data_IF_842131576566
#
_entry.id   IF_842131576566
#
_cell.length_a   1.000
_cell.length_b   1.000
_cell.length_c   1.000
_cell.angle_alpha   90.00
_cell.angle_beta   90.00
_cell.angle_gamma   90.00
#
_symmetry.space_group_name_H-M   'P 1'
#
loop_
_entity.id
_entity.type
_entity.pdbx_description
1 polymer ?
#
# COMPACT_ATOMS: atom_id res chain seq x y z
N UNK A 1 -1.17 11.20 5.56
CA UNK A 1 -0.11 11.04 4.29
C UNK A 1 0.58 12.18 4.50
N UNK A 2 2.11 11.75 4.01
CA UNK A 2 3.10 12.47 4.15
C UNK A 2 4.06 12.28 2.28
N UNK A 3 4.17 13.85 1.03
CA UNK A 3 4.46 13.50 0.08
C UNK A 3 5.51 13.95 0.07
N UNK A 4 6.86 13.17 -0.65
CA UNK A 4 8.19 13.44 -0.59
C UNK A 4 8.61 13.67 -2.26
N UNK A 5 8.55 14.68 -2.69
CA UNK A 5 8.70 15.28 -4.15
C UNK A 5 9.94 15.16 -4.40
N UNK A 6 10.48 14.64 -5.89
CA UNK A 6 11.56 14.78 -6.72
C UNK A 6 12.57 13.94 -6.16
N UNK A 7 12.07 12.88 -5.59
CA UNK A 7 12.73 11.46 -5.54
C UNK A 7 13.23 10.61 -6.64
N UNK A 8 14.32 10.26 -6.61
CA UNK A 8 14.71 9.28 -7.63
C UNK A 8 15.69 8.68 -6.78
N UNK A 9 15.27 6.88 -6.42
CA UNK A 9 15.56 5.94 -5.33
C UNK A 9 15.88 4.67 -6.23
N UNK A 10 17.07 4.63 -5.99
CA UNK A 10 17.13 2.98 -6.32
C UNK A 10 16.67 2.42 -5.09
N UNK A 11 16.26 1.01 -5.47
CA UNK A 11 15.70 -0.06 -4.50
C UNK A 11 15.85 -0.01 -3.21
N UNK A 12 17.86 -0.47 -3.60
CA UNK A 12 18.58 -0.11 -2.12
C UNK A 12 18.51 1.17 -1.05
N UNK A 13 18.21 2.11 -1.96
CA UNK A 13 18.04 3.78 -1.67
C UNK A 13 16.58 3.71 -0.91
N UNK A 14 15.67 3.32 -1.60
CA UNK A 14 14.53 3.05 -1.18
C UNK A 14 14.35 2.31 0.66
N UNK A 15 14.81 1.11 0.42
CA UNK A 15 14.56 0.74 1.25
C UNK A 15 15.46 0.79 2.74
N UNK A 16 16.44 1.44 2.51
CA UNK A 16 17.52 2.46 3.77
C UNK A 16 16.46 3.48 4.03
N UNK A 17 16.02 4.41 3.14
CA UNK A 17 14.62 5.40 3.39
C UNK A 17 13.65 4.67 4.94
N UNK A 18 13.08 4.03 4.23
CA UNK A 18 11.96 2.84 4.65
C UNK A 18 12.69 2.66 6.34
N UNK A 19 13.77 2.06 6.45
CA UNK A 19 14.16 1.64 7.65
C UNK A 19 14.43 2.64 8.95
N UNK A 20 14.12 3.71 8.38
CA UNK A 20 14.66 5.27 9.17
C UNK A 20 13.28 5.31 9.88
N UNK A 21 11.88 4.64 9.22
CA UNK A 21 10.76 4.77 10.24
C UNK A 21 10.54 3.32 11.04
N UNK A 22 11.39 2.42 10.81
CA UNK A 22 11.61 1.20 11.46
C UNK A 22 11.82 -0.06 10.66
N UNK A 23 11.39 -1.40 11.45
CA UNK A 23 11.67 -2.64 10.37
C UNK A 23 10.67 -2.86 9.34
N UNK A 24 11.22 -3.38 8.28
CA UNK A 24 10.57 -3.55 7.20
C UNK A 24 9.81 -4.86 7.83
N UNK A 25 7.87 -4.59 7.29
CA UNK A 25 7.61 -5.95 7.45
C UNK A 25 7.65 -6.74 5.85
N UNK A 26 7.99 -7.91 5.97
CA UNK A 26 8.30 -8.83 4.78
C UNK A 26 6.54 -9.23 4.25
N UNK A 27 6.75 -8.49 2.90
CA UNK A 27 5.32 -8.93 2.18
C UNK A 27 5.28 -10.89 2.01
N UNK A 28 4.03 -11.06 2.06
CA UNK A 28 3.38 -12.51 2.16
C UNK A 28 3.60 -13.61 0.81
N UNK A 29 3.01 -12.08 -0.32
CA UNK A 29 3.13 -12.51 -2.11
C UNK A 29 4.49 -12.23 -2.41
N UNK A 30 5.22 -12.88 -2.70
CA UNK A 30 6.83 -12.72 -3.38
C UNK A 30 6.51 -12.29 -5.15
N UNK A 31 5.59 -12.86 -5.57
CA UNK A 31 5.42 -12.76 -6.56
C UNK A 31 5.99 -11.13 -7.45
N UNK A 32 5.54 -10.40 -6.63
CA UNK A 32 5.88 -9.29 -7.00
C UNK A 32 6.97 -8.36 -6.34
N UNK A 33 7.88 -9.45 -6.00
CA UNK A 33 9.33 -9.25 -5.29
C UNK A 33 10.09 -8.63 -6.09
N UNK A 34 10.91 -7.32 -5.89
CA UNK A 34 12.02 -7.10 -6.69
C UNK A 34 13.23 -8.33 -6.91
N UNK A 35 13.80 -8.81 -7.41
CA UNK A 35 14.80 -9.87 -7.22
C UNK A 35 15.86 -9.14 -6.83
N UNK A 36 16.58 -7.90 -7.17
CA UNK A 36 18.19 -7.50 -6.21
C UNK A 36 17.70 -6.92 -5.13
N UNK A 37 16.12 -6.46 -4.23
CA UNK A 37 15.06 -6.07 -3.13
C UNK A 37 14.53 -7.17 -2.73
N UNK A 38 14.15 -8.17 -2.36
CA UNK A 38 12.83 -8.84 -2.45
C UNK A 38 11.93 -8.61 -1.31
N UNK A 39 12.34 -7.14 -0.28
CA UNK A 39 11.42 -6.80 0.54
C UNK A 39 10.50 -5.34 -0.11
N UNK A 40 11.30 -4.83 -1.64
CA UNK A 40 10.57 -4.55 -2.36
C UNK A 40 9.34 -5.13 -3.04
N UNK A 41 7.88 -4.68 -3.07
CA UNK A 41 7.62 -4.94 -4.17
C UNK A 41 6.66 -4.03 -5.37
N UNK A 42 7.16 -4.16 -6.79
CA UNK A 42 6.73 -3.49 -7.49
C UNK A 42 5.10 -3.66 -7.70
N UNK A 43 4.73 -2.17 -8.35
CA UNK A 43 2.87 -2.43 -8.67
C UNK A 43 2.95 -1.96 -10.27
N UNK A 44 2.57 -2.76 -10.83
CA UNK A 44 2.12 -2.03 -11.97
C UNK A 44 1.01 -2.14 -12.86
N UNK A 45 0.16 -1.43 -14.20
CA UNK A 45 -0.91 -1.70 -14.46
C UNK A 45 -0.66 -1.92 -15.93
N UNK A 46 0.73 -2.54 -15.98
CA UNK A 46 0.87 -3.80 -17.21
C UNK A 46 0.40 -4.92 -16.49
N UNK A 47 0.69 -5.70 -15.88
CA UNK A 47 0.52 -6.96 -15.62
C UNK A 47 -1.18 -7.06 -15.97
N UNK A 48 -1.07 -8.60 -16.20
CA UNK A 48 -2.10 -9.28 -17.11
C UNK A 48 -3.10 -10.78 -15.71
N UNK A 49 -3.93 -10.96 -15.59
CA UNK A 49 -4.21 -11.82 -15.74
C UNK A 49 -4.77 -13.04 -16.74
N UNK A 50 -4.27 -14.40 -16.82
CA UNK A 50 -4.15 -15.47 -17.55
C UNK A 50 -5.33 -15.22 -18.88
N UNK A 51 -6.64 -14.59 -18.58
CA UNK A 51 -7.48 -14.37 -19.81
C UNK A 51 -7.21 -12.91 -20.54
N UNK A 52 -6.08 -12.80 -20.08
CA UNK A 52 -5.46 -11.19 -20.72
C UNK A 52 -5.73 -9.73 -20.20
N UNK A 53 -7.28 -9.96 -19.21
CA UNK A 53 -7.78 -8.90 -18.55
C UNK A 53 -6.64 -7.98 -17.83
N UNK A 54 -6.35 -6.76 -17.32
CA UNK A 54 -5.29 -5.90 -16.69
C UNK A 54 -5.71 -6.15 -15.15
N UNK A 55 -4.83 -6.67 -14.61
CA UNK A 55 -4.38 -6.65 -13.15
C UNK A 55 -3.77 -5.58 -12.25
N UNK A 56 -4.80 -4.50 -11.72
CA UNK A 56 -4.14 -3.84 -11.24
C UNK A 56 -4.34 -3.49 -9.52
N UNK A 57 -3.18 -4.08 -8.81
CA UNK A 57 -3.52 -4.00 -7.65
C UNK A 57 -3.91 -3.12 -7.52
N UNK A 58 -4.66 -2.97 -5.70
CA UNK A 58 -5.36 -1.93 -4.82
C UNK A 58 -6.48 -1.55 -5.64
N UNK A 59 -7.17 -1.97 -6.11
CA UNK A 59 -7.99 -1.03 -7.32
C UNK A 59 -9.67 -1.23 -6.08
N UNK A 60 -9.41 -1.37 -4.99
CA UNK A 60 -10.25 -1.15 -3.88
C UNK A 60 -9.70 -0.54 -2.86
N UNK A 61 -10.60 0.32 -2.06
CA UNK A 61 -10.00 0.66 -0.38
C UNK A 61 -9.87 -0.54 0.67
N UNK A 62 -9.04 -0.65 0.57
CA UNK A 62 -8.38 -0.90 1.60
C UNK A 62 -7.07 -0.82 2.66
N UNK A 63 -6.54 -1.83 3.49
CA UNK A 63 -5.36 -1.30 4.72
C UNK A 63 -4.49 -2.53 4.16
N UNK A 64 -3.34 -1.96 4.09
CA UNK A 64 -2.87 -3.38 3.78
C UNK A 64 -2.63 -4.16 5.21
N UNK A 65 -2.65 -5.86 5.31
CA UNK A 65 -2.01 -6.47 6.40
C UNK A 65 -2.90 -6.01 7.62
N UNK A 66 -4.28 -5.74 7.48
CA UNK A 66 -5.43 -5.61 8.45
C UNK A 66 -5.50 -6.80 9.10
N UNK A 67 -5.29 -7.85 8.73
CA UNK A 67 -5.12 -9.38 9.06
C UNK A 67 -3.85 -9.83 10.19
N UNK A 68 -3.14 -9.01 9.94
CA UNK A 68 -1.71 -9.46 11.00
C UNK A 68 -2.22 -8.84 12.23
N UNK A 69 -1.91 -9.34 13.57
CA UNK A 69 -1.94 -9.90 14.78
C UNK A 69 -1.11 -7.50 14.91
N UNK A 70 -0.09 -7.53 14.31
CA UNK A 70 0.64 -6.48 14.80
C UNK A 70 0.99 -6.08 13.43
N UNK A 71 -0.11 -4.93 12.57
CA UNK A 71 -0.53 -4.44 10.92
C UNK A 71 1.21 -3.37 11.16
N UNK A 72 1.38 -3.13 10.01
CA UNK A 72 2.45 -2.30 9.61
C UNK A 72 1.60 -0.58 10.28
N UNK A 73 2.95 0.14 10.41
CA UNK A 73 2.63 1.54 10.94
C UNK A 73 2.16 2.34 9.48
N UNK A 74 2.90 2.07 9.13
CA UNK A 74 2.85 2.76 7.52
C UNK A 74 2.91 2.32 5.83
N UNK A 75 2.78 2.49 4.91
CA UNK A 75 2.94 1.81 3.47
C UNK A 75 3.64 3.02 3.09
N UNK A 76 5.14 2.71 2.69
CA UNK A 76 5.78 3.78 1.32
C UNK A 76 5.52 3.25 0.04
N UNK A 77 4.91 4.33 -0.77
CA UNK A 77 5.01 3.77 -2.22
C UNK A 77 6.08 5.00 -3.04
N UNK A 78 7.10 4.51 -3.70
CA UNK A 78 7.99 5.39 -4.18
C UNK A 78 7.03 5.34 -6.09
N UNK A 79 7.09 5.98 -6.37
CA UNK A 79 6.71 6.45 -7.95
C UNK A 79 7.82 6.51 -9.02
N UNK A 80 7.94 5.45 -10.33
CA UNK A 80 9.02 5.13 -10.60
C UNK A 80 9.25 5.58 -11.98
N UNK A 81 7.26 5.69 -12.25
CA UNK A 81 6.56 5.81 -13.34
C UNK A 81 5.31 6.22 -13.59
N UNK A 82 5.17 6.99 -14.11
CA UNK A 82 3.61 7.63 -13.66
C UNK A 82 3.12 7.97 -15.08
N UNK A 83 1.52 7.41 -15.38
CA UNK A 83 0.49 8.06 -16.20
C UNK A 83 0.78 9.03 -16.95
N UNK A 84 0.01 9.56 -17.92
CA UNK A 84 0.00 11.08 -18.37
C UNK A 84 -1.03 11.65 -17.70
N UNK A 85 -2.01 10.80 -17.76
CA UNK A 85 -3.26 11.35 -16.67
C UNK A 85 -3.69 10.24 -16.01
N UNK A 86 -4.40 10.33 -15.11
CA UNK A 86 -5.55 9.52 -14.09
C UNK A 86 -4.52 8.59 -13.03
N UNK A 87 -4.27 7.30 -12.57
CA UNK A 87 -3.63 6.59 -11.81
C UNK A 87 -3.63 7.13 -10.20
N UNK A 88 -4.78 7.86 -9.86
CA UNK A 88 -4.20 8.63 -8.12
C UNK A 88 -4.53 7.69 -7.21
N UNK A 89 -3.70 7.76 -6.23
CA UNK A 89 -4.30 7.15 -5.09
C UNK A 89 -5.16 7.67 -4.38
N UNK A 90 -6.41 7.36 -3.72
CA UNK A 90 -7.07 7.54 -3.12
C UNK A 90 -7.26 7.32 -1.27
N UNK A 91 -7.18 8.17 -0.51
CA UNK A 91 -7.14 7.81 0.82
C UNK A 91 -8.50 8.28 1.45
N UNK A 92 -8.67 7.30 2.63
CA UNK A 92 -9.91 7.70 3.68
C UNK A 92 -9.49 8.01 4.70
N UNK A 93 -10.37 8.90 5.64
CA UNK A 93 -9.42 9.08 7.22
C UNK A 93 -10.78 8.14 7.79
N UNK A 94 -10.10 7.18 8.51
CA UNK A 94 -11.23 6.15 8.86
C UNK A 94 -11.59 6.46 10.32
N UNK A 95 -10.96 7.41 10.89
CA UNK A 95 -11.42 7.88 12.08
C UNK A 95 -12.88 8.98 11.54
N UNK A 96 -12.56 9.36 10.54
CA UNK A 96 -14.20 10.16 9.99
C UNK A 96 -15.05 9.27 8.98
N UNK A 97 -14.56 8.07 9.11
CA UNK A 97 -15.52 7.24 8.75
C UNK A 97 -16.28 6.24 9.56
N UNK A 98 -15.42 6.14 10.79
CA UNK A 98 -16.17 5.15 12.19
C UNK A 98 -17.11 6.47 12.72
N UNK A 99 -16.71 8.08 12.46
CA UNK A 99 -17.07 8.83 13.30
C UNK A 99 -19.03 8.69 12.63
N UNK A 100 -18.74 8.74 11.14
CA UNK A 100 -19.74 8.91 10.32
C UNK A 100 -20.55 7.41 10.56
N UNK A 101 -20.64 6.37 11.61
CA UNK A 101 -21.44 5.68 11.64
C UNK A 101 -22.47 5.43 12.57
N UNK A 102 -23.80 5.04 12.19
CA UNK A 102 -24.47 5.01 13.02
C UNK A 102 -24.28 4.37 14.47
N UNK A 103 -24.97 4.61 15.51
CA UNK A 103 -24.78 4.04 16.65
C UNK A 103 -24.92 2.59 17.10
N UNK A 104 -25.80 2.15 16.41
CA UNK A 104 -25.93 0.40 16.24
C UNK A 104 -24.94 -0.07 15.68
N UNK A 105 -24.63 0.55 14.63
CA UNK A 105 -22.81 -0.24 13.82
C UNK A 105 -22.14 -0.28 14.75
N UNK A 106 -21.57 1.45 15.62
CA UNK A 106 -20.46 1.46 16.09
C UNK A 106 -20.48 0.26 17.59
N UNK A 107 -21.89 -0.32 17.99
CA UNK A 107 -22.10 -0.79 19.02
C UNK A 107 -21.50 -2.20 18.67
N UNK A 108 -21.44 -2.67 17.61
CA UNK A 108 -21.36 -4.22 17.06
C UNK A 108 -19.84 -4.21 16.54
N UNK A 109 -18.49 -3.28 16.76
CA UNK A 109 -17.69 -3.58 16.04
C UNK A 109 -17.05 -2.94 17.27
N UNK A 110 -17.33 -2.22 18.43
CA UNK A 110 -16.43 -1.83 19.56
C UNK A 110 -16.26 -2.73 20.30
N UNK A 111 -15.07 -3.18 20.77
CA UNK A 111 -14.29 -4.11 21.40
C UNK A 111 -14.37 -5.03 20.91
N UNK A 112 -14.08 -5.51 19.34
CA UNK A 112 -13.73 -6.65 18.58
C UNK A 112 -12.31 -6.71 18.10
#
# INVERSE_FOLDING_TARGET
MLVIRGQRLEPAQLLAAVRLFGEVFPQHNTKFALPECPLIHYISNQDRYPDGTRYIAGAGYHTDHSNAVAPPKATVLCAVSLPHSGGDTQYVNMHRAYDGLPKAKKSKIDGK
#
